data_IF_819754588231
#
_entry.id   IF_819754588231
#
_cell.length_a   1.000
_cell.length_b   1.000
_cell.length_c   1.000
_cell.angle_alpha   90.00
_cell.angle_beta   90.00
_cell.angle_gamma   90.00
#
_symmetry.space_group_name_H-M   'P 1'
#
loop_
_entity.id
_entity.type
_entity.pdbx_description
1 polymer ?
#
# COMPACT_ATOMS: atom_id res chain seq x y z
N UNK A 1 -47.05 11.97 -32.00
CA UNK A 1 -45.86 11.05 -32.24
C UNK A 1 -45.19 10.83 -30.92
N UNK A 2 -45.70 9.80 -30.11
CA UNK A 2 -44.87 9.65 -28.38
C UNK A 2 -42.86 9.08 -28.75
N UNK A 3 -42.70 9.93 -28.34
CA UNK A 3 -40.91 9.92 -27.60
C UNK A 3 -40.84 8.64 -26.55
N UNK A 4 -40.51 7.18 -26.84
CA UNK A 4 -40.32 6.88 -25.34
C UNK A 4 -39.23 6.98 -24.85
N UNK A 5 -39.62 7.52 -23.88
CA UNK A 5 -38.14 7.26 -22.93
C UNK A 5 -37.17 5.72 -23.05
N UNK A 6 -36.09 5.65 -23.33
CA UNK A 6 -35.88 4.41 -23.02
C UNK A 6 -35.37 3.53 -21.72
N UNK A 7 -36.34 2.56 -21.36
CA UNK A 7 -36.57 2.11 -20.26
C UNK A 7 -35.13 1.42 -20.15
N UNK A 8 -34.47 1.96 -18.25
CA UNK A 8 -33.36 0.91 -17.87
C UNK A 8 -33.60 -0.01 -17.47
N UNK A 9 -32.01 -0.29 -17.84
CA UNK A 9 -31.90 -1.88 -18.04
C UNK A 9 -31.87 -2.41 -16.79
N UNK A 10 -32.45 -3.63 -16.91
CA UNK A 10 -32.27 -4.82 -15.33
C UNK A 10 -30.93 -4.69 -14.45
N UNK A 11 -31.34 -4.19 -13.40
CA UNK A 11 -30.07 -4.31 -12.43
C UNK A 11 -29.50 -5.71 -12.17
N UNK A 12 -28.83 -6.57 -12.92
CA UNK A 12 -28.12 -7.30 -12.88
C UNK A 12 -27.57 -7.84 -11.10
N UNK A 13 -28.80 -8.98 -10.75
CA UNK A 13 -28.51 -9.18 -9.34
C UNK A 13 -26.76 -10.05 -9.46
N UNK A 14 -25.67 -9.18 -8.22
CA UNK A 14 -24.72 -10.12 -8.06
C UNK A 14 -24.57 -11.36 -7.80
N UNK A 15 -23.63 -12.17 -8.27
CA UNK A 15 -23.73 -13.58 -7.34
C UNK A 15 -22.84 -13.70 -6.32
N UNK A 16 -23.30 -14.40 -4.92
CA UNK A 16 -22.41 -14.25 -4.01
C UNK A 16 -21.15 -15.73 -3.76
N UNK A 17 -20.33 -15.87 -3.30
CA UNK A 17 -19.56 -16.84 -3.19
C UNK A 17 -20.32 -17.63 -2.19
N UNK A 18 -20.20 -19.45 -2.22
CA UNK A 18 -20.72 -19.90 -1.00
C UNK A 18 -20.23 -19.40 0.40
N UNK A 19 -18.75 -19.38 0.00
CA UNK A 19 -17.49 -18.99 1.15
C UNK A 19 -17.00 -17.83 1.08
N UNK A 20 -16.26 -16.77 2.04
CA UNK A 20 -15.39 -15.90 1.30
C UNK A 20 -14.75 -16.38 0.75
N UNK A 21 -13.96 -15.24 -0.41
CA UNK A 21 -13.06 -15.80 -1.49
C UNK A 21 -11.85 -15.45 -0.93
N UNK A 22 -11.08 -16.45 -1.05
CA UNK A 22 -9.64 -15.38 -0.34
C UNK A 22 -8.47 -15.97 -1.45
N UNK A 23 -7.46 -14.80 -1.77
CA UNK A 23 -6.34 -15.74 -2.76
C UNK A 23 -5.37 -15.27 -1.95
N UNK A 24 -3.87 -15.48 -2.38
CA UNK A 24 -2.57 -15.08 -1.74
C UNK A 24 -1.87 -15.26 -3.04
N UNK A 25 -1.24 -14.32 -3.37
CA UNK A 25 -0.12 -13.94 -4.52
C UNK A 25 1.38 -13.82 -3.84
N UNK A 26 2.28 -13.91 -4.69
CA UNK A 26 3.73 -13.46 -4.26
C UNK A 26 4.26 -11.96 -4.90
N UNK A 27 3.57 -11.28 -6.02
CA UNK A 27 3.89 -9.87 -6.07
C UNK A 27 2.40 -9.72 -6.22
N UNK A 28 2.54 -8.27 -5.74
CA UNK A 28 1.26 -7.45 -5.37
C UNK A 28 0.13 -7.58 -6.62
N UNK A 29 0.45 -6.95 -7.70
CA UNK A 29 -0.21 -6.41 -9.09
C UNK A 29 -0.96 -8.11 -9.67
N UNK A 30 -0.49 -9.44 -8.96
CA UNK A 30 -1.29 -10.39 -9.62
C UNK A 30 -2.64 -10.61 -9.08
N UNK A 31 -2.94 -9.73 -8.09
CA UNK A 31 -4.07 -9.69 -7.50
C UNK A 31 -5.37 -9.90 -8.59
N UNK A 32 -5.05 -8.31 -9.53
CA UNK A 32 -5.73 -8.02 -10.30
C UNK A 32 -6.38 -8.81 -11.47
N UNK A 33 -5.77 -9.87 -11.87
CA UNK A 33 -6.63 -10.82 -12.49
C UNK A 33 -7.47 -11.29 -11.52
N UNK A 34 -7.67 -11.80 -10.16
CA UNK A 34 -8.57 -12.10 -9.23
C UNK A 34 -10.12 -11.33 -9.59
N UNK A 35 -9.58 -10.07 -9.27
CA UNK A 35 -10.68 -8.46 -8.94
C UNK A 35 -11.36 -8.83 -10.37
N UNK A 36 -10.80 -8.26 -11.72
CA UNK A 36 -11.11 -8.96 -12.96
C UNK A 36 -11.66 -10.30 -13.20
N UNK A 37 -12.13 -11.09 -12.89
CA UNK A 37 -12.44 -12.36 -12.89
C UNK A 37 -13.73 -12.29 -11.66
N UNK A 38 -13.65 -11.45 -10.45
CA UNK A 38 -14.68 -11.75 -9.94
C UNK A 38 -15.84 -10.63 -10.51
N UNK A 39 -15.16 -9.24 -11.06
CA UNK A 39 -16.32 -8.25 -11.81
C UNK A 39 -16.68 -9.26 -13.04
N UNK A 40 -16.03 -10.13 -13.97
CA UNK A 40 -16.46 -10.52 -15.56
C UNK A 40 -17.14 -11.61 -14.88
N UNK A 41 -17.39 -12.33 -13.86
CA UNK A 41 -18.08 -12.97 -13.30
C UNK A 41 -19.66 -12.90 -12.69
N UNK A 42 -19.31 -11.26 -12.77
CA UNK A 42 -20.74 -10.82 -11.41
C UNK A 42 -20.48 -10.90 -10.24
N UNK A 43 -19.44 -11.34 -9.44
CA UNK A 43 -19.21 -11.34 -7.95
C UNK A 43 -19.05 -10.20 -7.29
N UNK A 44 -18.03 -9.03 -8.31
CA UNK A 44 -18.30 -7.62 -8.28
C UNK A 44 -19.10 -6.70 -9.44
N UNK A 45 -19.27 -5.74 -8.61
CA UNK A 45 -19.84 -4.88 -9.66
C UNK A 45 -18.80 -4.65 -10.49
N UNK A 46 -19.67 -3.49 -12.02
CA UNK A 46 -18.54 -3.21 -12.60
C UNK A 46 -18.18 -1.69 -12.41
N UNK A 47 -18.61 -1.08 -11.62
CA UNK A 47 -17.67 0.41 -10.87
C UNK A 47 -18.01 0.80 -9.60
N UNK A 48 -17.74 1.58 -8.86
CA UNK A 48 -18.10 2.35 -7.79
C UNK A 48 -17.65 0.65 -6.56
N UNK A 49 -16.44 -0.07 -6.68
CA UNK A 49 -15.70 -0.83 -5.82
C UNK A 49 -14.96 0.54 -4.93
N UNK A 50 -15.14 0.10 -3.51
CA UNK A 50 -14.48 0.57 -2.53
C UNK A 50 -13.16 -0.77 -2.20
N UNK A 51 -11.95 0.34 -2.18
CA UNK A 51 -10.95 -0.64 -2.39
C UNK A 51 -10.06 -0.58 -1.05
N UNK A 52 -10.07 -1.41 0.01
CA UNK A 52 -9.50 -1.14 1.76
C UNK A 52 -7.95 -2.05 1.45
N UNK A 53 -7.18 -0.88 1.84
CA UNK A 53 -5.35 -1.64 1.22
C UNK A 53 -5.09 -1.18 2.75
N UNK A 54 -4.14 -2.32 3.33
CA UNK A 54 -3.05 -2.91 4.50
C UNK A 54 -1.96 -2.32 3.99
N UNK A 55 -1.06 -1.77 4.15
CA UNK A 55 0.32 -1.45 3.57
C UNK A 55 1.04 -0.18 3.97
N UNK A 56 2.57 -0.72 4.07
CA UNK A 56 3.44 0.41 3.86
C UNK A 56 3.29 1.30 2.74
N UNK A 57 3.04 0.89 1.96
CA UNK A 57 2.98 1.68 -0.02
C UNK A 57 1.53 1.64 -0.19
N UNK A 58 1.15 3.02 -0.29
CA UNK A 58 -0.01 3.61 -1.45
C UNK A 58 -0.67 2.76 -2.86
N UNK A 59 0.83 2.28 -3.23
CA UNK A 59 0.47 1.77 -4.56
C UNK A 59 -0.29 2.18 -5.82
N UNK A 60 -0.33 3.98 -6.00
CA UNK A 60 -1.00 4.67 -6.87
C UNK A 60 -0.05 5.22 -7.28
N UNK A 61 0.65 5.04 -7.92
CA UNK A 61 1.81 5.50 -9.04
C UNK A 61 1.33 4.80 -10.26
N UNK A 62 1.77 5.01 -11.34
CA UNK A 62 1.04 5.25 -12.98
C UNK A 62 2.34 4.71 -14.12
N UNK A 63 2.23 3.67 -14.23
CA UNK A 63 3.70 3.37 -15.44
C UNK A 63 3.20 4.37 -16.30
N UNK A 64 4.61 6.10 -15.94
CA UNK A 64 4.63 7.16 -16.42
C UNK A 64 4.39 6.97 -17.99
N UNK A 65 4.83 5.93 -19.02
CA UNK A 65 4.63 5.83 -20.48
C UNK A 65 4.04 5.00 -21.23
N UNK A 66 3.30 4.56 -20.01
CA UNK A 66 2.11 3.29 -20.67
C UNK A 66 0.96 4.31 -21.11
N UNK A 67 0.47 3.91 -22.37
CA UNK A 67 -0.44 4.86 -23.16
C UNK A 67 -1.93 4.73 -22.47
N UNK A 68 -2.43 5.05 -22.44
CA UNK A 68 -4.12 5.01 -21.23
C UNK A 68 -5.08 3.58 -22.02
N UNK A 69 -4.75 3.63 -23.21
CA UNK A 69 -5.21 2.81 -23.97
C UNK A 69 -5.35 1.08 -23.88
N UNK A 70 -4.56 1.51 -23.17
CA UNK A 70 -3.30 -0.11 -22.73
C UNK A 70 -4.61 -0.84 -21.68
N UNK A 71 -4.61 0.15 -20.51
CA UNK A 71 -5.73 -0.35 -20.01
C UNK A 71 -7.01 -1.29 -20.18
N UNK A 72 -7.30 -1.32 -21.52
CA UNK A 72 -8.29 -1.62 -21.73
C UNK A 72 -8.00 -3.34 -22.72
N UNK A 73 -6.76 -3.50 -22.94
CA UNK A 73 -5.62 -4.55 -23.02
C UNK A 73 -5.23 -4.84 -21.92
N UNK A 74 -5.77 -6.33 -21.76
CA UNK A 74 -5.87 -7.25 -20.61
C UNK A 74 -4.41 -7.55 -20.27
N UNK A 75 -3.72 -8.44 -21.19
CA UNK A 75 -2.78 -8.98 -22.02
C UNK A 75 -1.43 -8.30 -22.13
N UNK A 76 -1.49 -6.47 -22.57
CA UNK A 76 -0.91 -5.70 -22.55
C UNK A 76 -0.48 -5.38 -21.22
N UNK A 77 -1.74 -5.10 -20.65
CA UNK A 77 -1.94 -4.08 -19.04
C UNK A 77 -0.95 -4.95 -18.36
N UNK A 78 -1.39 -6.39 -18.17
CA UNK A 78 -0.66 -7.30 -17.32
C UNK A 78 1.18 -7.43 -17.22
N UNK A 79 1.03 -6.92 -18.42
CA UNK A 79 2.73 -6.65 -18.62
C UNK A 79 3.53 -5.40 -18.69
N UNK A 80 2.93 -4.59 -18.17
CA UNK A 80 3.22 -3.37 -18.00
C UNK A 80 3.05 -2.65 -16.44
N UNK A 81 2.38 -3.81 -15.33
CA UNK A 81 2.87 -3.59 -13.84
C UNK A 81 3.74 -3.92 -13.47
N UNK A 82 3.74 -3.41 -12.04
CA UNK A 82 4.39 -3.70 -11.09
C UNK A 82 4.03 -3.43 -9.96
N UNK A 83 4.74 -3.83 -8.26
CA UNK A 83 4.06 -3.99 -6.91
C UNK A 83 3.22 -2.55 -7.04
N UNK A 84 3.87 -1.32 -7.41
CA UNK A 84 3.43 -0.32 -6.51
C UNK A 84 2.90 1.06 -7.79
N UNK A 85 2.25 0.37 -9.06
CA UNK A 85 1.64 0.92 -9.70
C UNK A 85 0.33 0.24 -10.10
N UNK A 86 -0.58 -1.03 -9.49
CA UNK A 86 -1.00 -1.53 -10.31
C UNK A 86 -2.49 -1.15 -10.02
N UNK A 87 -2.84 -0.01 -8.61
CA UNK A 87 -4.63 0.57 -8.39
C UNK A 87 -4.96 1.17 -9.44
N UNK A 88 -4.03 2.31 -9.81
CA UNK A 88 -4.46 3.23 -10.86
C UNK A 88 -5.50 2.55 -12.06
N UNK A 89 -4.60 1.92 -12.75
CA UNK A 89 -5.11 1.56 -13.89
C UNK A 89 -6.46 1.27 -13.85
N UNK A 90 -7.01 -0.11 -12.50
CA UNK A 90 -8.03 -0.42 -12.24
C UNK A 90 -9.26 0.92 -11.73
N UNK A 91 -8.66 2.13 -11.37
CA UNK A 91 -9.46 3.01 -11.06
C UNK A 91 -9.82 3.97 -12.71
N UNK A 92 -8.69 4.13 -13.58
CA UNK A 92 -9.16 4.62 -14.67
C UNK A 92 -9.78 3.57 -15.31
N UNK A 93 -9.85 2.15 -15.39
CA UNK A 93 -11.17 1.53 -16.45
C UNK A 93 -12.72 1.80 -15.24
N UNK A 94 -12.87 2.58 -14.50
CA UNK A 94 -13.97 2.77 -13.57
C UNK A 94 -14.46 1.95 -12.75
N UNK A 95 -13.26 0.84 -12.25
CA UNK A 95 -13.95 -0.25 -11.57
C UNK A 95 -13.81 0.09 -9.88
N UNK A 96 -12.75 0.80 -9.63
CA UNK A 96 -12.66 1.12 -8.49
C UNK A 96 -13.17 3.09 -8.13
N UNK A 97 -13.74 3.34 -7.17
CA UNK A 97 -14.23 4.47 -7.43
C UNK A 97 -14.07 5.11 -5.39
N UNK A 98 -13.35 4.48 -4.45
CA UNK A 98 -13.02 4.86 -3.00
C UNK A 98 -11.64 3.68 -2.85
N UNK A 99 -10.26 4.64 -2.50
CA UNK A 99 -9.36 3.97 -2.04
C UNK A 99 -9.42 3.91 -0.45
N UNK A 100 -9.27 3.20 0.36
CA UNK A 100 -8.83 3.68 2.03
C UNK A 100 -7.78 2.83 1.70
N UNK A 101 -6.48 3.66 1.87
CA UNK A 101 -5.28 3.27 2.78
C UNK A 101 -5.25 3.00 3.60
N UNK A 102 -4.69 2.64 4.56
CA UNK A 102 -4.81 2.17 5.97
C UNK A 102 -3.18 2.06 6.38
N UNK A 103 -2.36 2.63 6.38
CA UNK A 103 -0.99 2.95 6.67
C UNK A 103 -0.56 2.96 7.91
N UNK A 104 0.40 2.03 8.56
CA UNK A 104 1.96 2.39 9.44
C UNK A 104 1.71 3.37 9.66
N UNK A 105 2.74 4.01 10.86
CA UNK A 105 3.07 5.45 11.21
C UNK A 105 4.45 5.51 10.59
N UNK A 106 5.30 4.48 9.73
CA UNK A 106 6.37 4.50 9.36
C UNK A 106 6.64 5.14 7.56
N UNK A 107 5.05 4.62 6.90
CA UNK A 107 4.63 5.22 5.98
C UNK A 107 3.78 6.62 5.87
N UNK A 108 4.11 7.35 4.94
CA UNK A 108 4.20 8.74 5.11
C UNK A 108 4.43 9.41 3.58
N UNK A 109 4.20 8.50 2.80
CA UNK A 109 3.75 8.56 1.25
C UNK A 109 3.18 9.91 0.49
N UNK A 110 1.96 9.97 1.62
CA UNK A 110 0.87 10.50 0.69
C UNK A 110 -0.01 11.36 2.43
N UNK A 111 -0.30 12.67 2.92
CA UNK A 111 -0.52 13.09 4.16
C UNK A 111 -1.76 12.43 4.45
N UNK A 112 -2.74 12.52 5.76
CA UNK A 112 -3.54 12.05 6.06
C UNK A 112 -4.71 12.89 6.14
N UNK A 113 -5.62 11.74 5.73
CA UNK A 113 -6.94 13.01 5.49
C UNK A 113 -7.71 12.07 4.12
N UNK A 114 -8.34 13.10 3.62
CA UNK A 114 -9.82 12.79 2.46
C UNK A 114 -9.30 13.64 1.46
N UNK A 115 -8.44 13.11 0.24
CA UNK A 115 -8.52 13.52 -1.17
C UNK A 115 -8.80 12.85 -2.11
N UNK A 116 -9.53 14.02 -2.92
CA UNK A 116 -10.27 14.08 -4.02
C UNK A 116 -9.43 14.86 -5.27
N UNK A 117 -9.30 13.57 -6.36
CA UNK A 117 -8.74 14.31 -7.92
C UNK A 117 -9.50 13.39 -8.90
N UNK A 118 -9.31 13.81 -10.05
CA UNK A 118 -9.08 13.07 -11.40
C UNK A 118 -8.79 12.04 -11.94
N UNK A 119 -8.47 10.94 -12.34
CA UNK A 119 -7.67 10.30 -12.62
C UNK A 119 -8.15 9.87 -14.44
N UNK A 120 -7.33 10.76 -15.99
CA UNK A 120 -7.60 10.77 -16.78
C UNK A 120 -6.65 10.51 -17.82
N UNK A 121 -6.75 10.30 -18.91
CA UNK A 121 -6.22 10.42 -20.07
C UNK A 121 -5.67 11.65 -20.57
N UNK A 122 -4.27 11.88 -20.25
CA UNK A 122 -3.72 13.32 -20.80
C UNK A 122 -3.82 13.14 -22.64
N UNK A 123 -4.13 14.47 -22.99
CA UNK A 123 -4.19 14.82 -24.45
C UNK A 123 -3.19 14.98 -25.06
N UNK A 124 -1.83 15.24 -24.13
CA UNK A 124 -0.85 15.75 -24.92
C UNK A 124 0.24 14.87 -25.18
N UNK A 125 -0.05 13.56 -23.94
CA UNK A 125 1.15 12.45 -23.87
C UNK A 125 0.55 11.36 -24.34
N UNK A 126 -0.88 11.44 -24.47
CA UNK A 126 -1.59 10.09 -24.13
C UNK A 126 -1.40 9.08 -23.23
N UNK A 127 -0.82 9.18 -22.16
CA UNK A 127 -0.33 8.62 -21.28
C UNK A 127 -1.68 8.64 -20.26
N UNK A 128 -1.78 8.10 -19.13
CA UNK A 128 -2.64 8.24 -17.55
C UNK A 128 -1.62 9.35 -16.68
N UNK A 129 -2.75 10.34 -16.63
CA UNK A 129 -2.69 11.40 -15.42
C UNK A 129 -3.58 11.97 -14.58
N UNK A 130 -3.17 12.70 -13.36
CA UNK A 130 -4.04 12.43 -12.69
C UNK A 130 -4.25 14.02 -12.27
N UNK A 131 -4.98 14.86 -11.07
CA UNK A 131 -5.15 16.14 -10.82
C UNK A 131 -4.78 16.17 -9.59
N UNK A 132 -4.41 15.40 -8.55
CA UNK A 132 -3.80 14.77 -7.66
C UNK A 132 -2.37 15.73 -6.88
N UNK A 133 -2.67 16.80 -6.34
CA UNK A 133 -1.58 17.32 -6.07
C UNK A 133 -0.54 17.36 -4.73
N UNK A 134 -0.79 15.58 -4.30
CA UNK A 134 0.40 15.34 -3.13
C UNK A 134 1.89 15.46 -3.65
N UNK A 135 2.41 15.62 -2.75
CA UNK A 135 4.13 15.66 -3.63
C UNK A 135 3.98 14.28 -3.81
N UNK A 136 3.84 12.90 -3.78
CA UNK A 136 3.54 11.23 -4.37
C UNK A 136 2.97 11.90 -5.76
N UNK A 137 2.22 12.24 -6.21
CA UNK A 137 1.99 12.57 -7.92
C UNK A 137 2.73 13.82 -8.62
N UNK A 138 3.10 14.58 -7.57
CA UNK A 138 4.24 15.44 -8.15
C UNK A 138 5.31 14.77 -8.53
N UNK A 139 6.03 14.35 -8.08
CA UNK A 139 7.61 13.91 -7.65
C UNK A 139 7.51 13.29 -8.86
N UNK A 140 6.58 11.96 -9.38
CA UNK A 140 6.72 11.67 -10.68
C UNK A 140 6.22 11.93 -12.00
N UNK A 141 6.22 13.28 -12.09
CA UNK A 141 5.28 14.06 -12.97
C UNK A 141 3.90 13.88 -13.37
N UNK A 142 3.33 12.53 -12.68
CA UNK A 142 1.97 12.28 -12.70
C UNK A 142 0.87 13.59 -13.05
N UNK A 143 0.89 14.60 -12.49
CA UNK A 143 0.10 15.40 -12.33
C UNK A 143 -0.46 16.46 -13.88
N UNK A 144 -1.45 16.40 -14.41
CA UNK A 144 -2.10 17.60 -15.23
C UNK A 144 -3.28 18.36 -14.90
N UNK A 145 -3.32 19.47 -15.33
CA UNK A 145 -4.30 20.30 -14.88
C UNK A 145 -5.58 19.26 -15.54
N UNK A 146 -7.01 19.52 -14.99
CA UNK A 146 -8.42 19.06 -15.51
C UNK A 146 -8.71 19.30 -16.53
N UNK A 147 -8.47 19.99 -17.05
CA UNK A 147 -8.87 20.70 -18.24
C UNK A 147 -7.97 19.82 -20.08
N UNK A 148 -6.86 19.46 -19.30
CA UNK A 148 -6.04 18.32 -20.38
C UNK A 148 -6.30 16.95 -20.16
N UNK A 149 -7.20 16.44 -19.10
CA UNK A 149 -7.64 14.92 -19.14
C UNK A 149 -9.08 14.74 -19.92
N UNK A 150 -9.10 13.92 -21.10
CA UNK A 150 -9.96 12.76 -21.07
C UNK A 150 -10.56 12.21 -20.17
N UNK A 151 -11.86 11.04 -20.94
CA UNK A 151 -12.05 9.96 -19.80
C UNK A 151 -12.32 10.00 -18.50
N UNK A 152 -12.02 11.51 -17.53
CA UNK A 152 -11.90 11.38 -16.64
C UNK A 152 -13.14 10.66 -15.51
N UNK A 153 -11.81 10.03 -14.27
CA UNK A 153 -12.97 9.06 -13.26
C UNK A 153 -12.60 9.87 -12.30
N UNK A 154 -13.84 10.18 -11.35
CA UNK A 154 -12.90 10.86 -9.73
C UNK A 154 -12.93 9.64 -8.71
N UNK A 155 -11.58 9.79 -8.18
CA UNK A 155 -11.34 9.24 -6.86
C UNK A 155 -11.37 9.41 -5.80
N UNK A 156 -11.54 8.79 -4.82
CA UNK A 156 -11.58 9.38 -3.41
C UNK A 156 -10.88 8.58 -2.72
N UNK A 157 -9.43 9.19 -2.38
CA UNK A 157 -8.56 8.30 -1.65
C UNK A 157 -9.09 9.16 -0.14
N UNK A 158 -8.50 7.98 0.90
CA UNK A 158 -9.23 8.22 2.03
C UNK A 158 -7.67 7.74 3.11
N UNK A 159 -6.50 8.29 3.61
CA UNK A 159 -5.29 7.95 4.03
C UNK A 159 -5.56 8.00 5.74
N UNK A 160 -5.54 7.05 5.90
CA UNK A 160 -6.04 6.76 7.57
C UNK A 160 -4.45 5.69 8.42
N UNK A 161 -4.38 6.66 9.46
CA UNK A 161 -2.97 6.41 10.08
C UNK A 161 -3.79 5.18 10.77
N UNK A 162 -2.69 4.27 11.03
CA UNK A 162 -3.42 2.96 12.17
C UNK A 162 -1.67 2.87 13.01
N UNK A 163 -2.21 3.72 14.34
CA UNK A 163 -1.16 2.80 15.60
C UNK A 163 -1.18 1.46 15.87
N UNK A 164 -0.43 1.31 15.91
CA UNK A 164 0.05 -0.09 17.33
C UNK A 164 -0.73 0.29 18.29
N UNK A 165 -1.60 -0.50 18.70
CA UNK A 165 -2.67 -0.67 20.23
C UNK A 165 -1.18 -1.56 21.22
N UNK A 166 -0.80 -1.23 22.01
CA UNK A 166 0.12 -1.69 23.17
C UNK A 166 -1.39 -2.65 23.71
N UNK A 167 -0.36 -3.63 22.94
CA UNK A 167 -1.31 -5.13 23.83
C UNK A 167 -1.31 -5.13 25.36
N UNK A 168 -2.58 -4.63 25.56
CA UNK A 168 -2.89 -5.10 27.15
C UNK A 168 -2.27 -6.21 28.03
N UNK A 169 -0.89 -5.94 28.48
CA UNK A 169 -0.39 -7.31 29.70
C UNK A 169 -1.54 -7.43 30.75
N UNK A 170 -2.47 -8.14 30.35
CA UNK A 170 -3.51 -9.08 31.42
C UNK A 170 -2.58 -10.41 31.23
N UNK A 171 -2.04 -10.15 32.72
CA UNK A 171 -1.18 -11.46 33.40
C UNK A 171 -0.72 -12.71 32.08
N UNK A 172 0.70 -12.70 31.70
CA UNK A 172 1.27 -13.60 31.69
C UNK A 172 1.81 -14.25 32.81
N UNK A 173 0.77 -15.07 33.91
CA UNK A 173 0.69 -15.60 35.53
C UNK A 173 1.69 -16.71 35.21
N UNK A 174 2.87 -16.65 35.15
CA UNK A 174 3.73 -17.52 35.29
C UNK A 174 4.01 -18.97 34.67
N UNK A 175 4.34 -19.38 33.67
CA UNK A 175 4.99 -20.48 33.38
C UNK A 175 4.26 -21.56 32.52
N UNK A 176 4.37 -21.65 30.91
CA UNK A 176 4.77 -22.55 30.43
C UNK A 176 5.45 -21.92 29.22
N UNK A 177 6.40 -21.97 28.11
CA UNK A 177 6.96 -21.84 27.11
C UNK A 177 6.47 -22.54 25.78
N UNK A 178 4.69 -22.20 25.45
CA UNK A 178 4.37 -22.64 24.51
C UNK A 178 5.12 -22.84 23.32
N UNK A 179 5.99 -23.41 23.28
CA UNK A 179 6.49 -23.64 22.14
C UNK A 179 5.99 -23.89 20.32
N UNK A 180 6.41 -23.20 19.84
CA UNK A 180 5.27 -23.30 18.51
C UNK A 180 5.25 -24.89 17.95
N UNK A 181 3.93 -25.51 17.63
CA UNK A 181 3.81 -26.36 16.77
C UNK A 181 4.57 -26.84 15.69
N UNK A 182 5.48 -27.21 15.32
CA UNK A 182 6.60 -27.37 14.67
C UNK A 182 5.59 -28.58 13.88
N UNK A 183 5.08 -28.61 12.48
CA UNK A 183 4.21 -29.63 11.35
C UNK A 183 5.24 -30.06 11.88
N UNK A 184 5.14 -31.49 11.78
CA UNK A 184 5.87 -32.84 11.11
C UNK A 184 5.67 -33.44 10.11
N UNK A 185 6.21 -32.96 9.19
CA UNK A 185 6.36 -33.74 7.78
C UNK A 185 6.76 -35.21 8.14
N UNK A 186 6.13 -36.32 7.56
CA UNK A 186 6.04 -37.22 7.99
C UNK A 186 6.89 -38.11 7.01
N UNK A 187 7.97 -37.34 6.32
CA UNK A 187 8.85 -38.02 5.46
C UNK A 187 9.19 -39.98 5.72
N UNK A 188 8.26 -41.18 5.49
CA UNK A 188 9.01 -42.22 5.94
C UNK A 188 8.99 -42.83 4.48
N UNK A 189 9.90 -43.56 3.93
CA UNK A 189 10.68 -44.20 3.43
C UNK A 189 12.01 -44.09 3.12
N UNK A 190 12.76 -45.16 3.66
CA UNK A 190 14.26 -45.02 3.61
C UNK A 190 14.99 -46.62 3.34
N UNK A 191 16.24 -45.76 2.59
CA UNK A 191 17.40 -46.80 2.12
C UNK A 191 17.65 -46.60 0.80
N UNK A 192 18.95 -46.69 -0.01
CA UNK A 192 20.37 -46.73 0.62
C UNK A 192 21.58 -46.64 -0.22
N UNK A 193 22.82 -46.73 0.67
CA UNK A 193 23.84 -47.06 -0.20
C UNK A 193 24.88 -45.46 -1.38
N UNK A 194 26.20 -46.11 -0.57
CA UNK A 194 27.28 -44.94 -1.59
C UNK A 194 27.35 -43.58 -1.18
N UNK A 195 28.73 -43.04 -0.08
CA UNK A 195 29.86 -42.81 -0.63
C UNK A 195 30.62 -41.39 -1.95
N UNK A 196 31.55 -41.11 -1.80
CA UNK A 196 32.71 -41.01 -0.86
C UNK A 196 33.83 -40.15 -0.69
N UNK A 197 33.95 -39.69 0.44
CA UNK A 197 35.09 -38.83 0.86
C UNK A 197 35.23 -37.36 -0.08
N UNK A 198 36.29 -36.29 0.20
CA UNK A 198 37.29 -36.26 1.29
C UNK A 198 37.39 -34.47 1.81
N UNK A 199 38.65 -34.35 2.22
CA UNK A 199 39.07 -33.46 3.10
C UNK A 199 40.28 -33.10 3.15
N UNK A 200 40.57 -31.48 3.34
CA UNK A 200 41.81 -30.94 3.59
C UNK A 200 41.53 -28.75 3.73
N UNK A 201 42.21 -28.52 5.08
CA UNK A 201 42.54 -27.14 5.00
C UNK A 201 43.47 -27.08 6.34
N UNK A 202 43.84 -25.91 6.61
CA UNK A 202 43.12 -24.52 6.20
C UNK A 202 44.64 -23.21 5.91
N UNK A 203 44.18 -22.24 5.86
CA UNK A 203 45.02 -21.21 6.96
C UNK A 203 45.94 -19.95 5.80
N UNK A 204 46.27 -18.47 6.15
CA UNK A 204 46.31 -18.13 7.57
C UNK A 204 46.35 -16.85 7.92
N UNK A 205 45.76 -15.65 8.25
CA UNK A 205 46.20 -14.43 8.45
C UNK A 205 46.00 -12.99 7.58
N UNK A 206 46.12 -11.70 7.19
CA UNK A 206 46.38 -10.77 8.88
C UNK A 206 45.48 -9.86 8.64
N UNK A 207 45.94 -8.93 9.69
CA UNK A 207 45.22 -7.67 9.88
C UNK A 207 45.55 -6.06 8.88
N UNK A 208 44.89 -5.26 9.13
CA UNK A 208 45.11 -3.98 9.66
C UNK A 208 43.88 -3.01 9.18
N UNK A 209 43.39 -2.07 10.67
CA UNK A 209 42.88 -0.61 11.16
C UNK A 209 43.46 0.48 11.23
N UNK A 210 43.36 1.87 10.52
CA UNK A 210 43.12 2.55 11.58
C UNK A 210 42.17 3.69 11.37
N UNK A 211 41.68 4.26 13.00
CA UNK A 211 40.85 4.95 13.33
C UNK A 211 41.48 6.41 13.00
N UNK A 212 40.13 7.40 12.90
CA UNK A 212 40.83 8.94 13.37
C UNK A 212 39.64 9.82 13.76
N UNK A 213 39.85 11.08 14.52
CA UNK A 213 39.08 11.37 15.65
C UNK A 213 38.70 12.63 15.15
N UNK A 214 37.54 12.83 16.38
CA UNK A 214 36.95 14.08 16.33
C UNK A 214 37.60 15.32 16.53
N UNK A 215 37.56 16.34 16.37
CA UNK A 215 38.08 17.84 16.67
C UNK A 215 36.69 18.72 17.17
N UNK A 216 36.90 19.69 18.26
CA UNK A 216 36.03 20.34 18.56
C UNK A 216 36.63 21.93 18.97
N UNK A 217 36.16 22.95 18.63
CA UNK A 217 36.42 24.50 18.79
C UNK A 217 35.20 25.11 19.34
N UNK A 218 35.29 25.86 20.38
CA UNK A 218 34.11 27.34 20.84
C UNK A 218 35.01 28.27 20.34
N UNK A 219 33.84 29.21 20.18
CA UNK A 219 34.28 30.58 20.90
C UNK A 219 32.74 31.92 20.78
N UNK A 220 33.15 32.52 21.94
CA UNK A 220 32.05 33.49 22.25
C UNK A 220 32.14 35.18 22.20
N UNK A 221 30.82 35.76 21.45
CA UNK A 221 30.91 36.84 21.12
C UNK A 221 29.99 37.79 21.29
N UNK A 222 29.86 38.84 21.95
CA UNK A 222 28.42 39.73 22.49
C UNK A 222 29.10 41.49 22.10
N UNK A 223 27.74 42.30 22.49
CA UNK A 223 26.45 42.25 22.38
C UNK A 223 26.24 43.44 21.72
N UNK A 224 25.02 44.68 21.13
CA UNK A 224 23.67 44.18 21.66
C UNK A 224 22.86 45.19 20.29
N UNK A 225 21.98 44.96 20.41
CA UNK A 225 20.41 46.37 20.15
C UNK A 225 19.03 45.60 19.67
N UNK A 226 18.48 45.93 20.93
CA UNK A 226 16.80 46.28 20.70
C UNK A 226 16.26 46.92 19.74
N UNK A 227 14.53 46.56 19.06
CA UNK A 227 13.23 46.05 19.79
C UNK A 227 13.28 45.25 18.07
N UNK A 228 11.93 44.55 18.33
CA UNK A 228 10.32 44.89 18.53
C UNK A 228 9.83 43.06 19.11
N UNK A 229 8.58 42.63 19.61
CA UNK A 229 7.64 41.65 20.07
C UNK A 229 6.87 41.31 18.85
N UNK A 230 7.48 39.98 18.55
CA UNK A 230 5.79 39.35 17.82
C UNK A 230 6.03 38.01 18.33
N UNK A 231 4.91 37.44 18.91
CA UNK A 231 4.44 35.95 19.75
C UNK A 231 4.80 34.77 18.89
N UNK A 232 5.87 34.08 18.64
CA UNK A 232 5.46 32.68 18.39
C UNK A 232 6.20 31.54 19.32
N UNK A 233 4.75 30.74 20.21
CA UNK A 233 5.60 29.83 20.96
C UNK A 233 6.00 28.56 20.36
N UNK A 234 6.97 28.41 21.01
CA UNK A 234 7.45 27.25 20.34
C UNK A 234 6.77 25.80 20.93
N UNK A 235 7.24 25.03 20.39
CA UNK A 235 6.87 23.37 21.12
C UNK A 235 5.48 23.55 21.88
N UNK A 236 4.28 22.72 20.66
CA UNK A 236 3.78 21.63 21.27
C UNK A 236 4.30 20.44 20.64
N UNK A 237 5.32 19.70 21.56
CA UNK A 237 4.61 18.70 22.40
C UNK A 237 4.25 17.37 21.31
N UNK A 238 4.46 16.64 20.99
CA UNK A 238 4.19 15.29 20.57
C UNK A 238 2.69 14.64 21.44
N UNK A 239 1.67 15.10 20.61
CA UNK A 239 -0.10 14.78 21.25
C UNK A 239 0.26 12.99 20.59
N UNK A 240 -0.51 12.59 21.81
CA UNK A 240 -0.76 11.14 21.63
C UNK A 240 -1.74 11.24 21.32
N UNK A 241 -1.85 11.61 19.98
CA UNK A 241 -3.49 11.13 19.33
C UNK A 241 -3.75 9.97 19.12
N UNK A 242 -4.26 8.75 20.36
CA UNK A 242 -4.61 7.40 20.15
C UNK A 242 -5.85 8.76 19.59
N UNK A 243 -6.37 8.40 18.31
CA UNK A 243 -7.67 8.29 17.56
C UNK A 243 -8.13 6.83 17.99
N UNK A 244 -8.91 6.89 18.69
CA UNK A 244 -9.55 5.68 19.15
C UNK A 244 -10.04 4.28 17.85
N UNK A 245 -9.30 3.26 18.01
CA UNK A 245 -9.68 2.26 17.13
C UNK A 245 -11.20 1.83 16.45
N UNK A 246 -11.99 2.85 17.75
CA UNK A 246 -13.54 2.92 17.29
C UNK A 246 -13.98 4.14 16.20
N UNK A 247 -13.10 5.03 16.00
CA UNK A 247 -13.24 6.30 15.42
C UNK A 247 -12.52 5.71 14.05
N UNK A 248 -11.55 5.29 13.90
CA UNK A 248 -11.07 4.26 12.94
C UNK A 248 -11.75 3.63 12.37
N UNK A 249 -12.67 2.63 12.61
CA UNK A 249 -13.52 1.89 11.84
C UNK A 249 -15.12 2.62 11.86
N UNK A 250 -15.41 3.45 12.37
CA UNK A 250 -16.71 4.81 11.83
C UNK A 250 -16.13 5.10 10.66
N UNK A 251 -14.53 5.70 10.34
CA UNK A 251 -14.29 6.58 9.30
C UNK A 251 -14.63 4.81 8.38
N UNK A 252 -13.94 4.53 8.07
CA UNK A 252 -14.00 3.02 6.93
C UNK A 252 -15.12 2.77 6.92
N UNK A 253 -16.16 2.27 8.26
CA UNK A 253 -17.72 2.06 8.08
C UNK A 253 -18.33 3.15 6.82
N UNK A 254 -17.95 4.21 7.10
CA UNK A 254 -18.62 5.48 6.73
C UNK A 254 -18.20 5.42 4.52
N UNK A 255 -16.76 5.33 4.80
CA UNK A 255 -16.68 5.08 3.21
C UNK A 255 -17.35 3.99 2.55
N UNK A 256 -17.42 2.93 3.30
CA UNK A 256 -17.35 1.49 2.50
C UNK A 256 -19.08 1.32 2.30
N UNK A 257 -19.68 2.48 3.18
CA UNK A 257 -21.45 2.77 2.92
C UNK A 257 -21.66 3.79 1.64
N UNK A 258 -20.56 4.12 0.88
CA UNK A 258 -20.30 4.51 -0.19
C UNK A 258 -20.34 3.77 -1.45
N UNK A 259 -19.65 2.72 -1.26
CA UNK A 259 -19.21 1.84 -2.38
C UNK A 259 -20.42 0.33 -2.48
N UNK A 260 -20.48 0.12 -4.02
CA UNK A 260 -21.61 -1.01 -4.26
C UNK A 260 -20.61 -2.42 -3.89
N UNK A 261 -19.72 -2.62 -3.56
CA UNK A 261 -18.93 -3.66 -2.89
C UNK A 261 -17.53 -3.33 -2.43
N UNK A 262 -17.26 -3.63 -1.44
CA UNK A 262 -15.14 -3.58 -1.56
C UNK A 262 -14.89 -4.73 -1.67
N UNK A 263 -13.17 -5.14 -2.03
CA UNK A 263 -12.20 -5.81 -1.75
C UNK A 263 -11.03 -5.12 -0.46
N UNK A 264 -10.65 -6.07 0.00
CA UNK A 264 -9.86 -6.00 1.27
C UNK A 264 -9.00 -6.91 0.43
N UNK A 265 -7.50 -5.67 1.09
CA UNK A 265 -6.09 -6.38 0.44
C UNK A 265 -5.41 -6.40 1.62
N UNK A 266 -4.34 -6.27 1.82
CA UNK A 266 -3.21 -6.60 3.25
C UNK A 266 -1.79 -7.46 2.37
N UNK A 267 -0.87 -6.28 2.63
CA UNK A 267 0.28 -6.34 2.50
C UNK A 267 0.81 -6.83 3.52
N UNK A 268 2.35 -7.76 3.58
CA UNK A 268 2.89 -8.36 4.48
C UNK A 268 3.88 -7.13 5.42
N UNK A 269 4.43 -6.15 4.67
CA UNK A 269 5.27 -5.23 5.18
C UNK A 269 4.49 -4.14 5.98
N UNK A 270 3.51 -4.56 5.81
CA UNK A 270 2.41 -3.01 6.73
C UNK A 270 2.82 -3.81 8.04
N UNK A 271 3.11 -4.59 8.84
CA UNK A 271 3.62 -5.41 10.00
C UNK A 271 4.82 -4.90 10.14
N UNK A 272 5.61 -5.05 9.44
CA UNK A 272 7.46 -5.05 9.47
C UNK A 272 7.61 -4.75 7.52
N UNK A 273 8.71 -3.73 7.34
CA UNK A 273 9.19 -3.69 6.04
C UNK A 273 10.71 -4.34 6.01
N UNK A 274 10.79 -4.69 7.74
CA UNK A 274 11.87 -5.99 7.75
C UNK A 274 11.66 -7.37 7.31
N UNK A 275 12.06 -7.76 5.88
CA UNK A 275 12.51 -9.31 5.62
C UNK A 275 12.86 -10.40 6.63
N UNK A 276 11.86 -10.91 7.56
CA UNK A 276 12.05 -11.65 8.67
C UNK A 276 13.16 -12.96 8.23
N UNK A 277 13.53 -13.40 7.11
CA UNK A 277 14.15 -14.50 6.92
C UNK A 277 15.54 -13.82 6.46
N UNK A 278 15.94 -12.65 6.30
CA UNK A 278 17.19 -11.66 6.54
C UNK A 278 18.30 -12.31 7.35
N UNK A 279 17.66 -12.21 8.57
CA UNK A 279 18.60 -12.78 9.82
C UNK A 279 18.37 -14.24 9.57
N UNK A 280 17.81 -14.73 9.02
CA UNK A 280 17.85 -16.53 9.00
C UNK A 280 18.99 -16.74 7.94
N UNK A 281 19.36 -15.93 7.21
CA UNK A 281 20.54 -16.17 5.59
C UNK A 281 21.97 -15.30 5.92
N UNK A 282 21.99 -14.25 7.58
CA UNK A 282 23.07 -13.83 7.67
C UNK A 282 23.31 -14.68 8.33
N UNK A 283 25.30 -15.24 7.73
CA UNK A 283 25.85 -15.65 8.76
C UNK A 283 27.32 -14.79 8.29
#
# INVERSE_FOLDING_TARGET
MNGGVPVAGSGDCLRTYPVLPVWVVEDHQDVLPFIYRAIGSKHLPASNISFVHLDSHPDLLIPVNMPADTVFDKEALFSELSIENWIMPAVYAGHISQVLWLHPPWAQQISEGKHQFLIGKDVSTTTIRVTGTDHYFLSDGLYVPADQLENQKPLNLHVILINPTEASNSQEENGEVAAAKRLKLNTGETASIASASSSVAPGNLDHSIPSLKKKEVQNAGTLNKAETLSECPASSSLRNNEYPIREVIKDVCQVLQKGDSYVLDIDLDFFSVKNPFKEMYTQ
#
